data_IF_945203088121
#
_entry.id   IF_945203088121
#
_cell.length_a   1.000
_cell.length_b   1.000
_cell.length_c   1.000
_cell.angle_alpha   90.00
_cell.angle_beta   90.00
_cell.angle_gamma   90.00
#
_symmetry.space_group_name_H-M   'P 1'
#
loop_
_entity.id
_entity.type
_entity.pdbx_description
1 polymer ?
#
# COMPACT_ATOMS: atom_id res chain seq x y z
N UNK A 1 -19.95 -17.39 2.93
CA UNK A 1 -18.72 -18.01 1.86
C UNK A 1 -18.95 -16.45 1.27
N UNK A 2 -17.57 -15.66 0.92
CA UNK A 2 -17.49 -14.62 0.62
C UNK A 2 -18.07 -14.79 -1.43
N UNK A 3 -18.99 -13.88 -1.88
CA UNK A 3 -19.17 -14.09 -3.27
C UNK A 3 -18.93 -13.49 -4.01
N UNK A 4 -17.78 -13.63 -4.76
CA UNK A 4 -16.96 -12.71 -5.96
C UNK A 4 -18.18 -11.77 -6.26
N UNK A 5 -18.74 -10.39 -5.67
CA UNK A 5 -19.08 -8.96 -6.31
C UNK A 5 -18.27 -8.01 -6.96
N UNK A 6 -18.91 -7.07 -7.30
CA UNK A 6 -18.31 -5.67 -7.64
C UNK A 6 -17.35 -4.96 -6.85
N UNK A 7 -18.00 -5.03 -6.09
CA UNK A 7 -16.73 -4.57 -4.41
C UNK A 7 -15.78 -5.28 -4.49
N UNK A 8 -16.35 -6.24 -3.79
CA UNK A 8 -14.50 -7.08 -4.36
C UNK A 8 -13.22 -7.17 -5.34
N UNK A 9 -14.15 -7.13 -6.93
CA UNK A 9 -13.03 -6.55 -7.48
C UNK A 9 -12.59 -5.53 -7.38
N UNK A 10 -13.23 -4.24 -7.07
CA UNK A 10 -12.72 -2.86 -6.95
C UNK A 10 -11.69 -2.95 -6.07
N UNK A 11 -11.91 -3.78 -4.87
CA UNK A 11 -11.16 -3.44 -3.72
C UNK A 11 -9.67 -4.26 -3.99
N UNK A 12 -9.55 -5.10 -5.00
CA UNK A 12 -8.66 -6.38 -5.79
C UNK A 12 -7.73 -5.26 -6.81
N UNK A 13 -8.43 -4.44 -7.30
CA UNK A 13 -7.79 -3.72 -8.11
C UNK A 13 -7.24 -2.24 -7.77
N UNK A 14 -7.83 -1.64 -6.82
CA UNK A 14 -7.41 -0.96 -5.93
C UNK A 14 -5.84 -1.17 -5.11
N UNK A 15 -6.34 -2.38 -4.25
CA UNK A 15 -4.81 -3.04 -3.75
C UNK A 15 -3.66 -3.30 -4.54
N UNK A 16 -3.86 -4.01 -5.55
CA UNK A 16 -3.17 -4.25 -6.98
C UNK A 16 -2.22 -3.13 -7.61
N UNK A 17 -3.34 -2.09 -7.66
CA UNK A 17 -2.75 -0.88 -8.21
C UNK A 17 -1.99 -0.11 -7.09
N UNK A 18 -2.26 0.60 -5.93
CA UNK A 18 -1.53 0.65 -5.14
C UNK A 18 -0.11 0.01 -4.26
N UNK A 19 -0.06 -1.57 -4.87
CA UNK A 19 0.80 -1.83 -4.37
C UNK A 19 1.68 -1.96 -5.49
N UNK A 20 1.59 -2.23 -7.04
CA UNK A 20 2.19 -1.50 -7.78
C UNK A 20 2.89 -0.35 -7.98
N UNK A 21 2.30 0.79 -7.65
CA UNK A 21 2.44 1.88 -7.89
C UNK A 21 3.62 2.18 -6.16
N UNK A 22 3.43 1.65 -5.66
CA UNK A 22 4.59 1.61 -4.15
C UNK A 22 5.61 1.41 -4.79
N UNK A 23 5.69 -0.11 -5.03
CA UNK A 23 7.10 -0.91 -6.14
C UNK A 23 7.65 -0.23 -7.15
N UNK A 24 6.68 0.19 -7.90
CA UNK A 24 7.66 0.64 -9.32
C UNK A 24 7.76 2.59 -8.83
N UNK A 25 7.45 3.63 -8.03
CA UNK A 25 7.38 4.52 -7.21
C UNK A 25 8.73 4.57 -6.67
N UNK A 26 8.62 3.76 -5.75
CA UNK A 26 9.87 3.35 -4.97
C UNK A 26 11.46 3.09 -5.95
N UNK A 27 11.13 2.27 -6.96
CA UNK A 27 12.50 1.67 -8.29
C UNK A 27 12.46 3.01 -8.76
N UNK A 28 11.58 3.83 -9.00
CA UNK A 28 12.09 4.86 -9.92
C UNK A 28 12.96 6.24 -8.35
N UNK A 29 12.28 6.17 -7.13
CA UNK A 29 12.78 7.01 -6.43
C UNK A 29 14.18 6.44 -6.07
N UNK A 30 14.54 5.63 -5.76
CA UNK A 30 15.64 4.69 -5.41
C UNK A 30 16.67 4.72 -6.45
N UNK A 31 16.41 4.58 -7.63
CA UNK A 31 17.50 4.04 -8.99
C UNK A 31 18.56 5.09 -8.78
N UNK A 32 20.29 4.29 -8.61
CA UNK A 32 21.47 5.40 -8.72
C UNK A 32 21.05 6.13 -7.42
N UNK A 33 20.44 6.14 -6.28
CA UNK A 33 20.80 7.33 -5.14
C UNK A 33 21.22 6.69 -4.41
N UNK A 34 22.25 5.43 -4.13
CA UNK A 34 22.49 5.04 -3.04
C UNK A 34 21.89 4.47 -1.97
N UNK A 35 20.66 4.80 -1.86
CA UNK A 35 19.85 5.02 -0.76
C UNK A 35 19.50 3.09 0.13
N UNK A 36 20.17 3.01 1.48
CA UNK A 36 20.54 1.41 2.47
C UNK A 36 19.10 0.88 1.95
N UNK A 37 19.39 -0.30 1.85
CA UNK A 37 18.54 -1.34 1.47
C UNK A 37 17.25 -1.28 2.47
N UNK A 38 17.17 -1.18 3.66
CA UNK A 38 16.25 -1.41 4.29
C UNK A 38 14.65 -0.28 4.17
N UNK A 39 15.16 0.91 3.57
CA UNK A 39 14.37 2.01 3.18
C UNK A 39 13.81 2.25 2.10
N UNK A 40 14.00 1.15 1.09
CA UNK A 40 13.23 0.79 0.15
C UNK A 40 12.86 -0.37 0.48
N UNK A 41 13.00 -1.17 0.49
CA UNK A 41 12.48 -2.64 0.90
C UNK A 41 11.19 -2.90 1.59
N UNK A 42 11.26 -2.02 2.72
CA UNK A 42 9.61 -1.68 2.89
C UNK A 42 8.54 -1.25 2.06
N UNK A 43 8.29 -0.51 1.49
CA UNK A 43 7.84 -0.48 -0.01
C UNK A 43 7.34 -1.55 -0.97
N UNK A 44 8.49 -2.24 -1.04
CA UNK A 44 8.35 -3.80 -1.73
C UNK A 44 7.79 -4.32 -1.09
N UNK A 45 8.16 -4.91 0.59
CA UNK A 45 7.29 -5.62 1.43
C UNK A 45 6.03 -6.06 1.43
N UNK A 46 5.65 -4.14 1.72
CA UNK A 46 4.05 -4.20 2.04
C UNK A 46 3.68 -4.03 0.88
N UNK A 47 4.11 -3.67 -0.35
CA UNK A 47 3.32 -3.77 -1.59
C UNK A 47 3.34 -5.06 -1.92
N UNK A 48 4.02 -6.11 -1.67
CA UNK A 48 3.83 -7.67 -2.23
C UNK A 48 3.08 -8.29 -1.31
N UNK A 49 3.00 -8.23 0.34
CA UNK A 49 1.92 -8.15 0.75
C UNK A 49 0.65 -8.11 0.35
N UNK A 50 0.58 -6.62 -0.12
CA UNK A 50 -0.81 -6.38 -0.02
C UNK A 50 -1.16 -6.81 -1.83
N UNK A 51 -0.55 -7.22 -2.67
CA UNK A 51 -0.45 -7.56 -4.08
C UNK A 51 -0.80 -9.16 -4.04
N UNK A 52 -0.22 -9.45 -2.85
CA UNK A 52 -0.72 -11.23 -2.85
C UNK A 52 -2.05 -11.47 -2.33
N UNK A 53 -2.73 -10.43 -1.24
CA UNK A 53 -3.30 -10.53 -0.93
C UNK A 53 -4.79 -10.39 -1.75
N UNK A 54 -4.23 -8.99 -2.68
CA UNK A 54 -5.29 -8.59 -3.86
C UNK A 54 -5.32 -10.01 -5.05
N UNK A 55 -4.61 -10.72 -5.26
CA UNK A 55 -4.63 -11.96 -6.33
C UNK A 55 -5.49 -12.74 -5.59
N UNK A 56 -4.87 -13.59 -4.22
CA UNK A 56 -5.55 -14.36 -3.15
C UNK A 56 -6.82 -14.64 -3.55
N UNK A 57 -7.54 -12.90 -3.24
CA UNK A 57 -8.99 -12.92 -3.06
C UNK A 57 -9.53 -12.82 -4.89
N UNK A 58 -8.91 -13.34 -5.92
CA UNK A 58 -9.70 -14.12 -6.85
C UNK A 58 -10.37 -15.33 -6.48
N UNK A 59 -9.88 -15.99 -5.72
CA UNK A 59 -10.86 -17.29 -4.82
C UNK A 59 -11.27 -17.01 -3.38
N UNK A 60 -11.85 -15.87 -2.81
CA UNK A 60 -12.05 -15.77 -1.75
C UNK A 60 -12.17 -16.51 -0.24
N UNK A 61 -11.19 -17.49 0.49
CA UNK A 61 -11.40 -18.08 1.56
C UNK A 61 -11.06 -17.14 2.84
N UNK A 62 -11.63 -17.74 4.16
CA UNK A 62 -11.56 -16.98 5.44
C UNK A 62 -9.99 -16.53 5.68
N UNK A 63 -9.48 -17.33 5.39
CA UNK A 63 -7.57 -17.69 5.14
C UNK A 63 -6.99 -16.07 4.56
N UNK A 64 -7.50 -15.96 2.57
CA UNK A 64 -7.21 -14.98 1.47
C UNK A 64 -7.14 -13.87 2.25
N UNK A 65 -8.79 -13.84 2.99
CA UNK A 65 -9.47 -12.58 2.92
C UNK A 65 -8.68 -11.87 4.55
N UNK A 66 -8.17 -12.49 5.31
CA UNK A 66 -7.34 -12.45 6.71
C UNK A 66 -5.90 -11.95 5.91
N UNK A 67 -5.14 -12.29 5.15
CA UNK A 67 -4.17 -12.26 4.44
C UNK A 67 -4.41 -10.35 3.46
N UNK A 68 -5.85 -10.42 2.88
CA UNK A 68 -5.81 -9.03 2.23
C UNK A 68 -5.81 -8.10 3.23
N UNK A 69 -6.62 -8.11 4.21
CA UNK A 69 -6.93 -7.05 5.30
C UNK A 69 -5.39 -7.35 6.20
N UNK A 70 -4.47 -7.85 6.35
CA UNK A 70 -3.36 -7.93 6.78
C UNK A 70 -2.35 -7.05 6.04
N UNK A 71 -2.36 -7.10 4.33
CA UNK A 71 -1.97 -6.44 3.28
C UNK A 71 -1.97 -4.72 3.55
N UNK A 72 -3.34 -4.47 2.86
CA UNK A 72 -3.81 -3.62 3.77
C UNK A 72 -3.26 -3.25 5.13
N UNK A 73 -3.13 -3.31 6.25
CA UNK A 73 -2.66 -3.19 7.11
C UNK A 73 -1.59 -2.70 7.63
N UNK A 74 -0.36 -3.98 6.77
CA UNK A 74 0.98 -3.54 6.60
C UNK A 74 1.14 -1.82 6.06
N UNK A 75 0.54 -2.00 4.57
CA UNK A 75 0.47 -0.75 3.45
C UNK A 75 0.30 0.48 4.46
N UNK A 76 -0.61 0.34 5.67
CA UNK A 76 -1.08 1.56 5.96
C UNK A 76 -0.39 2.33 7.40
N UNK A 77 0.73 1.12 8.06
CA UNK A 77 1.41 1.39 8.73
C UNK A 77 2.82 2.02 8.26
N UNK A 78 3.24 1.39 7.09
CA UNK A 78 4.44 1.81 6.20
C UNK A 78 4.29 3.21 5.78
N UNK A 79 2.73 3.42 5.62
CA UNK A 79 2.23 4.73 5.07
C UNK A 79 2.42 6.23 5.69
N UNK A 80 2.21 5.57 7.11
CA UNK A 80 1.52 6.71 8.16
C UNK A 80 2.94 7.30 8.73
N UNK A 81 4.20 6.75 8.96
CA UNK A 81 5.31 6.82 9.21
C UNK A 81 5.85 8.07 8.35
N UNK A 82 5.71 7.09 6.81
CA UNK A 82 5.81 8.19 5.73
C UNK A 82 5.71 9.16 5.16
N UNK A 83 4.19 9.12 5.21
CA UNK A 83 3.71 10.46 5.30
C UNK A 83 4.51 11.70 6.28
N UNK A 84 3.75 11.05 7.79
CA UNK A 84 3.61 12.01 8.95
C UNK A 84 5.52 12.52 8.74
N UNK A 85 6.15 11.64 8.50
CA UNK A 85 7.34 12.07 8.78
C UNK A 85 7.88 13.28 7.38
N UNK A 86 7.41 13.55 6.35
CA UNK A 86 7.15 14.17 5.41
C UNK A 86 6.60 15.16 5.83
N UNK A 87 5.75 15.67 6.40
CA UNK A 87 4.89 17.46 7.17
C UNK A 87 5.50 17.18 7.94
N UNK A 88 6.18 16.33 9.24
CA UNK A 88 6.97 17.30 10.56
C UNK A 88 8.01 17.25 10.44
N UNK A 89 8.93 16.33 9.90
CA UNK A 89 10.43 16.56 9.60
C UNK A 89 10.71 16.39 7.91
N UNK A 90 10.54 17.77 7.01
CA UNK A 90 10.73 17.48 5.85
C UNK A 90 12.29 17.52 5.78
N UNK A 91 13.23 18.44 6.50
CA UNK A 91 14.51 18.34 6.54
C UNK A 91 15.29 16.99 6.55
N UNK A 92 14.70 16.19 6.93
CA UNK A 92 15.39 14.76 7.46
C UNK A 92 14.95 13.80 5.73
N UNK A 93 14.08 14.48 5.54
CA UNK A 93 13.45 13.42 4.16
C UNK A 93 14.10 13.32 3.34
N UNK A 94 14.19 12.15 2.97
CA UNK A 94 14.98 12.02 1.80
C UNK A 94 14.26 11.56 0.30
N UNK A 95 13.74 12.45 -0.85
CA UNK A 95 12.97 12.27 -1.41
C UNK A 95 13.57 11.76 -2.96
N UNK A 96 14.84 11.35 -3.10
CA UNK A 96 15.27 10.35 -3.98
C UNK A 96 15.35 10.98 -5.23
N UNK A 97 14.89 10.82 -6.37
CA UNK A 97 14.80 11.09 -7.81
C UNK A 97 13.25 12.27 -8.00
N UNK A 98 12.58 12.34 -7.13
CA UNK A 98 11.72 13.19 -6.96
C UNK A 98 11.22 13.76 -5.70
N UNK A 99 10.97 15.21 -6.53
CA UNK A 99 10.37 16.59 -5.55
C UNK A 99 9.89 16.15 -4.69
N UNK A 100 10.06 16.61 -3.43
CA UNK A 100 9.62 16.50 -2.24
C UNK A 100 7.88 16.64 -1.42
N UNK A 101 7.96 17.61 -2.65
CA UNK A 101 6.66 18.55 -2.48
C UNK A 101 5.70 17.59 -2.92
N UNK A 102 6.11 17.02 -4.67
CA UNK A 102 4.82 16.07 -5.33
C UNK A 102 4.93 14.83 -4.48
N UNK A 103 6.00 14.43 -4.32
CA UNK A 103 6.17 12.98 -3.11
C UNK A 103 5.49 12.86 -2.19
N UNK A 104 5.05 14.07 -1.29
CA UNK A 104 4.58 13.75 -0.29
C UNK A 104 2.82 14.06 -0.43
N UNK A 105 2.63 14.29 -1.65
CA UNK A 105 1.11 14.46 -2.33
C UNK A 105 0.73 12.98 -2.93
N UNK A 106 1.76 12.39 -2.98
CA UNK A 106 1.37 11.26 -3.87
C UNK A 106 1.25 9.91 -2.42
N UNK A 107 2.06 9.97 -1.61
CA UNK A 107 1.86 9.53 -0.08
C UNK A 107 0.56 9.50 0.43
N UNK A 108 0.39 10.78 0.88
CA UNK A 108 -0.88 11.17 1.10
C UNK A 108 -1.84 10.48 0.42
N UNK A 109 -2.22 10.79 -0.89
CA UNK A 109 -3.14 9.38 -1.58
C UNK A 109 -3.00 8.06 -1.40
N UNK A 110 -1.74 7.89 -1.13
CA UNK A 110 -1.67 6.41 -1.27
C UNK A 110 -2.28 6.02 0.08
N UNK A 111 -1.53 6.89 1.09
CA UNK A 111 -2.12 6.86 2.63
C UNK A 111 -3.67 7.03 2.98
N UNK A 112 -4.26 7.94 1.84
CA UNK A 112 -6.10 7.78 2.44
C UNK A 112 -6.36 6.59 1.85
N UNK A 113 -6.09 6.11 0.40
CA UNK A 113 -6.50 4.92 -0.52
C UNK A 113 -6.11 4.05 0.51
N UNK A 114 -5.21 3.47 1.52
CA UNK A 114 -4.81 2.29 2.63
C UNK A 114 -5.82 2.42 3.71
N UNK A 115 -6.36 3.62 4.02
CA UNK A 115 -7.21 3.64 5.03
C UNK A 115 -8.62 3.42 4.67
N UNK A 116 -8.89 3.73 3.19
CA UNK A 116 -10.21 3.19 2.58
C UNK A 116 -10.13 1.75 2.03
N UNK A 117 -9.33 1.23 1.83
CA UNK A 117 -9.08 -0.13 1.37
C UNK A 117 -8.82 -1.75 2.57
N UNK A 118 -8.28 -0.78 3.81
CA UNK A 118 -8.56 -1.33 4.73
C UNK A 118 -9.83 -1.42 5.66
N UNK A 119 -10.87 -0.27 5.86
CA UNK A 119 -11.66 -0.54 6.13
C UNK A 119 -12.81 -1.15 5.19
N UNK A 120 -13.22 -0.75 4.12
CA UNK A 120 -14.24 -1.12 3.38
C UNK A 120 -13.74 -3.17 3.02
N UNK A 121 -11.80 -3.70 3.23
CA UNK A 121 -11.89 -4.99 3.32
C UNK A 121 -12.69 -5.48 4.52
N UNK A 122 -12.43 -4.70 5.68
CA UNK A 122 -12.80 -5.42 6.85
C UNK A 122 -14.75 -5.02 7.14
N UNK A 123 -15.25 -4.46 6.28
CA UNK A 123 -16.37 -4.53 6.27
C UNK A 123 -17.05 -5.78 5.74
N UNK A 124 -16.50 -5.73 4.29
CA UNK A 124 -16.63 -6.93 3.62
C UNK A 124 -16.15 -8.32 4.40
N UNK A 125 -15.19 -8.49 4.77
CA UNK A 125 -15.19 -9.44 5.34
C UNK A 125 -15.61 -9.96 6.34
N UNK A 126 -16.12 -8.84 7.56
CA UNK A 126 -17.57 -8.87 8.40
C UNK A 126 -19.64 -9.60 7.76
N UNK A 127 -19.12 -9.36 6.29
CA UNK A 127 -20.77 -9.76 6.18
C UNK A 127 -20.33 -10.99 5.65
N UNK A 128 -19.49 -11.86 5.48
CA UNK A 128 -19.51 -13.07 4.87
C UNK A 128 -19.55 -14.42 5.51
#
# INVERSE_FOLDING_TARGET
MMQPGVSLTILRMLGAGLALSLMIGEAIRTWGTGRPFPFWFDDYWTGGLLLAGALLMARPTPFRSHVFVVGWAACLGMLFGSFFGKIYDPASANSGNIDLGFLTILIGMAFATAIIGLVWSLWEVSRA
#
